data_IF_958336456199
#
_entry.id   IF_958336456199
#
_cell.length_a   1.000
_cell.length_b   1.000
_cell.length_c   1.000
_cell.angle_alpha   90.00
_cell.angle_beta   90.00
_cell.angle_gamma   90.00
#
_symmetry.space_group_name_H-M   'P 1'
#
loop_
_entity.id
_entity.type
_entity.pdbx_description
1 polymer ?
#
# COMPACT_ATOMS: atom_id res chain seq x y z
N UNK A 1 5.54 -72.05 74.24
CA UNK A 1 6.24 -70.85 73.57
C UNK A 1 6.04 -70.62 72.34
N UNK A 2 5.60 -69.25 72.49
CA UNK A 2 4.86 -68.60 71.44
C UNK A 2 5.73 -68.07 69.83
N UNK A 3 6.30 -68.54 69.05
CA UNK A 3 6.68 -67.80 67.78
C UNK A 3 6.77 -68.60 66.26
N UNK A 4 5.60 -68.68 66.36
CA UNK A 4 5.70 -69.73 65.11
C UNK A 4 4.70 -69.14 64.05
N UNK A 5 3.62 -68.22 64.96
CA UNK A 5 2.56 -67.47 63.76
C UNK A 5 3.13 -65.39 62.89
N UNK A 6 3.91 -64.98 63.18
CA UNK A 6 4.42 -64.07 62.64
C UNK A 6 5.31 -64.20 61.21
N UNK A 7 5.35 -64.91 60.49
CA UNK A 7 6.52 -64.96 59.48
C UNK A 7 5.30 -65.36 57.78
N UNK A 8 3.94 -65.64 57.95
CA UNK A 8 3.40 -66.12 57.46
C UNK A 8 2.30 -64.86 56.86
N UNK A 9 2.77 -63.69 57.21
CA UNK A 9 1.42 -62.45 56.86
C UNK A 9 2.22 -61.53 56.28
N UNK A 10 3.52 -61.60 56.09
CA UNK A 10 4.62 -60.31 55.78
C UNK A 10 4.78 -60.68 54.04
N UNK A 11 4.51 -61.96 53.71
CA UNK A 11 4.63 -62.83 52.19
C UNK A 11 4.02 -62.57 51.36
N UNK A 12 2.32 -61.81 51.65
CA UNK A 12 1.10 -62.28 50.78
C UNK A 12 0.82 -60.49 50.59
N UNK A 13 1.46 -59.25 51.32
CA UNK A 13 0.99 -57.97 51.15
C UNK A 13 2.37 -56.93 50.08
N UNK A 14 3.09 -58.19 49.74
CA UNK A 14 3.92 -57.59 48.69
C UNK A 14 4.20 -58.13 47.17
N UNK A 15 3.16 -58.51 47.19
CA UNK A 15 2.74 -59.34 45.54
C UNK A 15 1.44 -58.42 44.89
N UNK A 16 0.87 -57.68 45.84
CA UNK A 16 -0.51 -57.27 45.19
C UNK A 16 0.10 -55.99 45.47
N UNK A 17 1.05 -55.44 45.24
CA UNK A 17 1.65 -54.00 45.00
C UNK A 17 2.58 -53.72 44.26
N UNK A 18 2.77 -54.86 43.45
CA UNK A 18 4.01 -54.81 42.34
C UNK A 18 2.80 -55.07 41.14
N UNK A 19 1.47 -54.87 40.75
CA UNK A 19 0.52 -55.12 39.68
C UNK A 19 0.23 -53.54 39.54
N UNK A 20 0.05 -52.70 39.70
CA UNK A 20 -0.55 -51.43 39.51
C UNK A 20 0.25 -50.46 39.14
N UNK A 21 1.62 -50.31 39.33
CA UNK A 21 2.53 -49.28 38.98
C UNK A 21 2.72 -49.07 37.26
N UNK A 22 2.36 -50.40 36.42
CA UNK A 22 2.53 -50.81 35.18
C UNK A 22 1.92 -49.86 33.86
N UNK A 23 0.67 -48.95 34.60
CA UNK A 23 0.09 -48.58 33.52
C UNK A 23 0.25 -46.72 33.50
N UNK A 24 0.89 -46.13 34.27
CA UNK A 24 0.90 -44.84 34.88
C UNK A 24 2.32 -43.93 33.99
N UNK A 25 2.97 -44.68 32.99
CA UNK A 25 3.86 -44.07 32.56
C UNK A 25 3.32 -42.58 31.37
N UNK A 26 4.02 -41.70 31.27
CA UNK A 26 2.94 -40.71 31.07
C UNK A 26 3.70 -40.82 29.45
N UNK A 27 2.55 -41.35 28.48
CA UNK A 27 2.89 -40.46 27.05
C UNK A 27 3.47 -39.68 26.62
N UNK A 28 5.18 -39.99 26.29
CA UNK A 28 5.43 -38.71 25.83
C UNK A 28 5.12 -39.13 24.61
N UNK A 29 4.15 -37.87 23.88
CA UNK A 29 3.19 -38.16 22.79
C UNK A 29 5.02 -37.58 22.12
N UNK A 30 5.49 -38.63 20.97
CA UNK A 30 6.38 -38.29 20.26
C UNK A 30 5.82 -37.30 18.61
N UNK A 31 6.25 -36.15 18.84
CA UNK A 31 5.39 -35.69 17.32
C UNK A 31 5.87 -36.30 16.47
N UNK A 32 4.94 -36.67 16.04
CA UNK A 32 5.24 -37.71 14.35
C UNK A 32 5.82 -36.51 13.66
N UNK A 33 6.18 -37.16 12.51
CA UNK A 33 7.27 -36.39 11.27
C UNK A 33 6.40 -35.30 10.74
N UNK A 34 6.81 -34.20 11.21
CA UNK A 34 6.28 -33.13 10.52
C UNK A 34 6.43 -33.10 8.94
N UNK A 35 5.18 -33.30 8.78
CA UNK A 35 5.01 -33.07 7.05
C UNK A 35 5.45 -32.03 6.42
N UNK A 36 6.22 -31.83 6.04
CA UNK A 36 7.08 -30.82 5.30
C UNK A 36 6.49 -30.39 4.01
N UNK A 37 6.01 -29.38 4.23
CA UNK A 37 4.87 -29.30 2.67
C UNK A 37 5.96 -27.99 2.62
N UNK A 38 6.07 -27.91 1.17
CA UNK A 38 6.41 -26.31 0.65
C UNK A 38 5.52 -25.78 -0.39
N UNK A 39 5.16 -24.48 -0.16
CA UNK A 39 4.20 -23.60 -0.73
C UNK A 39 4.59 -22.61 -1.31
N UNK A 40 4.59 -22.07 -2.89
CA UNK A 40 5.01 -20.93 -3.13
C UNK A 40 4.17 -19.71 -3.41
N UNK A 41 4.08 -18.59 -2.88
CA UNK A 41 3.39 -17.83 -2.46
C UNK A 41 3.35 -16.63 -3.58
N UNK A 42 2.63 -16.61 -4.27
CA UNK A 42 2.61 -14.99 -5.86
C UNK A 42 1.67 -14.19 -5.52
N UNK A 43 2.04 -13.51 -5.06
CA UNK A 43 1.67 -11.47 -5.71
C UNK A 43 1.88 -10.79 -6.25
N UNK A 44 0.95 -10.12 -7.52
CA UNK A 44 1.35 -9.02 -8.28
C UNK A 44 0.55 -7.95 -7.20
N UNK A 45 1.29 -6.59 -7.60
CA UNK A 45 0.55 -5.34 -7.66
C UNK A 45 0.50 -5.04 -8.79
N UNK A 46 -0.94 -4.72 -9.02
CA UNK A 46 -1.31 -3.88 -9.99
C UNK A 46 -0.86 -1.99 -10.06
N UNK A 47 -0.56 -1.59 -11.24
CA UNK A 47 -0.02 0.12 -11.46
C UNK A 47 -1.59 0.81 -10.91
N UNK A 48 -1.28 1.39 -10.17
CA UNK A 48 -2.31 2.76 -9.13
C UNK A 48 -1.50 3.69 -9.52
N UNK A 49 -2.11 4.77 -10.37
CA UNK A 49 -1.97 6.29 -10.88
C UNK A 49 -3.04 6.96 -9.99
N UNK A 50 -2.72 7.97 -9.51
CA UNK A 50 -4.10 8.73 -9.16
C UNK A 50 -3.37 10.69 -8.79
N UNK A 51 -3.91 11.44 -9.53
CA UNK A 51 -3.46 12.84 -9.15
C UNK A 51 -5.24 13.50 -8.58
N UNK A 52 -4.55 14.38 -7.74
CA UNK A 52 -6.12 15.08 -6.49
C UNK A 52 -5.06 16.32 -6.54
N UNK A 53 -5.84 17.55 -7.25
CA UNK A 53 -5.77 18.73 -6.61
C UNK A 53 -6.57 18.73 -5.52
N UNK A 54 -5.85 19.92 -4.14
CA UNK A 54 -6.31 20.23 -3.18
C UNK A 54 -7.97 20.87 -3.40
N UNK A 55 -8.11 21.80 -3.92
CA UNK A 55 -9.16 22.56 -4.42
C UNK A 55 -9.42 22.35 -5.71
N UNK A 56 -10.63 22.59 -6.58
CA UNK A 56 -10.78 23.13 -8.00
C UNK A 56 -9.93 23.95 -8.24
N UNK A 57 -9.21 23.13 -9.73
CA UNK A 57 -7.88 24.08 -10.09
C UNK A 57 -8.51 24.86 -10.94
N UNK A 58 -8.15 26.77 -11.18
CA UNK A 58 -9.15 27.62 -11.68
C UNK A 58 -8.12 28.64 -12.35
N UNK A 59 -7.82 28.78 -13.43
CA UNK A 59 -7.28 29.49 -14.01
C UNK A 59 -7.57 31.18 -13.64
N UNK A 60 -7.24 32.02 -12.63
CA UNK A 60 -7.59 32.91 -12.34
C UNK A 60 -5.32 33.48 -11.72
N UNK A 61 -5.64 34.73 -12.22
CA UNK A 61 -4.74 35.39 -11.27
C UNK A 61 -4.26 35.94 -10.30
N UNK A 62 -2.88 34.76 -9.42
CA UNK A 62 -2.78 34.89 -8.57
C UNK A 62 -3.20 33.71 -7.93
N UNK A 63 -3.87 33.08 -8.26
CA UNK A 63 -4.52 31.68 -7.77
C UNK A 63 -3.02 30.68 -7.60
N UNK A 64 -3.12 30.43 -6.48
CA UNK A 64 -1.91 29.34 -5.99
C UNK A 64 -2.86 28.41 -5.36
N UNK A 65 -2.13 26.73 -5.47
CA UNK A 65 -2.88 25.27 -4.87
C UNK A 65 -1.94 24.39 -4.50
N UNK A 66 -2.17 23.33 -4.54
CA UNK A 66 -1.76 22.40 -4.52
C UNK A 66 -1.78 20.58 -5.34
N UNK A 67 -1.11 19.81 -5.76
CA UNK A 67 -1.68 18.82 -6.04
C UNK A 67 -1.04 17.62 -5.42
N UNK A 68 -1.28 16.41 -5.52
CA UNK A 68 -1.28 15.10 -5.05
C UNK A 68 -0.82 14.23 -5.81
N UNK A 69 0.59 13.71 -6.48
CA UNK A 69 0.45 12.93 -8.12
C UNK A 69 0.92 11.73 -6.94
N UNK A 70 0.66 10.67 -7.34
CA UNK A 70 1.25 9.56 -6.77
C UNK A 70 0.77 7.76 -8.04
N UNK A 71 1.50 7.46 -8.40
CA UNK A 71 2.41 6.45 -9.29
C UNK A 71 3.00 5.47 -8.60
N UNK A 72 2.71 4.39 -8.91
CA UNK A 72 3.74 2.97 -8.54
C UNK A 72 4.10 2.08 -9.55
N UNK A 73 4.11 3.03 -11.10
CA UNK A 73 5.11 2.57 -12.37
C UNK A 73 6.20 2.58 -12.49
N UNK A 74 6.98 1.51 -12.50
CA UNK A 74 8.60 1.76 -12.33
C UNK A 74 9.11 2.41 -13.45
N UNK A 75 8.47 2.34 -14.72
CA UNK A 75 8.31 3.73 -16.11
C UNK A 75 8.36 5.12 -15.84
N UNK A 76 7.76 5.07 -14.62
CA UNK A 76 7.47 6.54 -14.29
C UNK A 76 6.40 6.70 -14.80
N UNK A 77 5.95 7.99 -15.30
CA UNK A 77 4.26 8.51 -15.84
C UNK A 77 4.26 10.05 -16.20
N UNK A 78 3.58 10.65 -16.36
CA UNK A 78 2.97 11.80 -17.39
C UNK A 78 1.52 12.58 -16.24
N UNK A 79 1.82 13.89 -15.70
CA UNK A 79 0.50 14.56 -15.72
C UNK A 79 0.31 15.48 -16.96
N UNK A 80 -0.98 15.57 -16.76
CA UNK A 80 -1.58 16.58 -18.09
C UNK A 80 -2.56 17.21 -17.43
N UNK A 81 -3.06 18.30 -17.71
CA UNK A 81 -4.36 19.27 -17.70
C UNK A 81 -5.14 19.57 -19.04
N UNK A 82 -6.29 18.98 -18.72
CA UNK A 82 -7.37 18.96 -19.94
C UNK A 82 -8.49 20.30 -19.66
N UNK A 83 -8.61 21.05 -20.61
CA UNK A 83 -9.57 22.49 -20.10
C UNK A 83 -10.11 22.51 -21.41
N UNK A 84 -11.18 23.20 -21.55
CA UNK A 84 -11.88 24.43 -22.60
C UNK A 84 -10.67 24.63 -23.94
N UNK A 85 -10.44 24.81 -25.05
CA UNK A 85 -9.86 25.49 -25.98
C UNK A 85 -9.90 26.60 -25.85
N UNK A 86 -8.59 27.50 -25.60
CA UNK A 86 -8.57 28.88 -25.48
C UNK A 86 -9.23 29.76 -27.14
N UNK A 87 -9.50 30.70 -27.08
CA UNK A 87 -9.61 31.41 -27.94
C UNK A 87 -7.94 32.20 -28.50
N UNK A 88 -8.40 32.72 -29.71
CA UNK A 88 -6.89 33.59 -30.61
C UNK A 88 -6.57 34.62 -29.20
N UNK A 89 -7.19 35.30 -28.70
CA UNK A 89 -6.77 36.34 -27.57
C UNK A 89 -6.47 35.82 -26.20
N UNK A 90 -6.98 34.57 -25.86
CA UNK A 90 -6.78 33.91 -24.53
C UNK A 90 -5.68 33.76 -24.11
N UNK A 91 -5.38 34.15 -22.97
CA UNK A 91 -3.86 33.48 -22.38
C UNK A 91 -3.74 33.10 -20.86
N UNK A 92 -2.92 32.28 -20.21
CA UNK A 92 -3.22 32.12 -18.88
C UNK A 92 -1.53 31.47 -18.99
N UNK A 93 -0.59 31.53 -18.09
CA UNK A 93 0.22 31.07 -17.62
C UNK A 93 0.61 30.54 -15.91
N UNK A 94 0.89 28.68 -16.22
CA UNK A 94 0.73 28.28 -15.34
C UNK A 94 1.79 28.07 -14.57
N UNK A 95 2.35 28.41 -13.29
CA UNK A 95 3.96 27.97 -12.97
C UNK A 95 2.78 26.23 -11.80
N UNK A 96 3.84 25.27 -12.50
CA UNK A 96 3.28 23.41 -12.06
C UNK A 96 4.82 23.10 -11.35
N UNK A 97 4.98 23.50 -10.13
CA UNK A 97 6.58 22.76 -9.63
C UNK A 97 7.10 23.79 -9.91
N UNK A 98 8.57 23.69 -10.40
CA UNK A 98 9.03 24.45 -10.94
C UNK A 98 8.97 24.92 -12.55
N UNK A 99 7.94 24.18 -13.47
CA UNK A 99 8.01 24.34 -14.67
C UNK A 99 7.19 25.31 -14.52
N UNK A 100 7.42 26.80 -15.66
CA UNK A 100 6.69 28.00 -15.47
C UNK A 100 5.90 27.49 -17.27
N UNK A 101 4.60 27.40 -17.23
CA UNK A 101 4.48 26.66 -18.87
C UNK A 101 3.21 27.64 -19.33
N UNK A 102 3.46 27.83 -20.18
CA UNK A 102 1.73 28.54 -21.32
C UNK A 102 0.80 27.61 -21.52
N UNK A 103 -0.49 27.69 -21.11
CA UNK A 103 -1.27 26.76 -21.68
C UNK A 103 -1.42 27.07 -23.04
N UNK A 104 -1.78 25.71 -23.59
CA UNK A 104 -2.14 25.63 -25.19
C UNK A 104 -3.54 26.12 -25.80
N UNK A 105 -3.40 26.82 -26.93
CA UNK A 105 -4.84 26.73 -27.38
C UNK A 105 -5.59 25.59 -27.70
N UNK A 106 -5.21 24.67 -27.71
CA UNK A 106 -5.76 23.11 -27.79
C UNK A 106 -6.51 22.56 -26.66
N UNK A 107 -6.48 23.42 -25.66
CA UNK A 107 -6.94 23.08 -24.41
C UNK A 107 -6.42 21.43 -23.93
N UNK A 108 -5.18 21.24 -23.93
CA UNK A 108 -4.55 19.78 -23.14
C UNK A 108 -2.87 20.00 -23.37
N UNK A 109 -2.55 20.27 -22.41
CA UNK A 109 -1.06 20.26 -22.13
C UNK A 109 -0.34 19.25 -21.24
N UNK A 110 0.72 18.64 -21.40
CA UNK A 110 1.75 17.96 -20.48
C UNK A 110 2.05 18.92 -19.10
N UNK A 111 1.93 18.83 -18.06
CA UNK A 111 2.06 19.53 -17.25
C UNK A 111 4.04 19.08 -16.74
N UNK A 112 3.91 18.05 -16.74
CA UNK A 112 4.93 16.98 -15.91
C UNK A 112 4.94 15.80 -16.01
N UNK A 113 6.42 14.96 -16.46
CA UNK A 113 6.82 13.75 -16.92
C UNK A 113 7.28 13.44 -15.75
N UNK A 114 8.13 12.36 -14.68
CA UNK A 114 8.41 11.50 -13.78
C UNK A 114 8.95 10.32 -14.67
N UNK A 115 10.34 9.81 -14.43
CA UNK A 115 10.58 8.59 -14.83
C UNK A 115 10.90 7.52 -14.13
N UNK A 116 10.41 7.55 -12.73
CA UNK A 116 10.39 6.59 -11.44
C UNK A 116 8.86 6.42 -10.33
N UNK A 117 8.26 6.12 -9.96
CA UNK A 117 7.26 5.50 -9.16
C UNK A 117 7.54 6.59 -7.69
N UNK A 118 6.30 7.49 -7.56
CA UNK A 118 6.58 8.51 -6.75
C UNK A 118 5.23 8.41 -6.17
N UNK A 119 5.52 9.19 -4.87
CA UNK A 119 4.28 9.89 -4.40
C UNK A 119 4.93 11.40 -4.22
N UNK A 120 4.28 12.46 -4.60
CA UNK A 120 4.45 14.49 -4.01
C UNK A 120 3.34 14.75 -4.20
N UNK A 121 3.97 16.03 -3.37
CA UNK A 121 2.85 17.34 -3.44
C UNK A 121 3.42 18.17 -4.08
N UNK A 122 2.87 18.43 -5.55
CA UNK A 122 3.47 20.09 -6.38
C UNK A 122 2.69 21.07 -6.13
N UNK A 123 3.38 22.11 -5.81
CA UNK A 123 2.50 23.49 -6.00
C UNK A 123 2.17 23.86 -7.04
N UNK A 124 1.29 24.74 -7.07
CA UNK A 124 0.81 25.70 -8.93
C UNK A 124 0.79 26.77 -8.47
N UNK A 125 0.90 27.83 -8.98
CA UNK A 125 -0.07 28.96 -9.49
C UNK A 125 -0.14 29.47 -10.54
N UNK A 126 -1.04 30.44 -10.73
CA UNK A 126 -1.49 31.57 -11.93
C UNK A 126 -0.98 32.37 -11.86
N UNK A 127 0.22 32.98 -12.63
CA UNK A 127 1.03 34.31 -12.59
C UNK A 127 0.09 35.40 -13.74
N UNK A 128 0.01 35.10 -14.59
CA UNK A 128 -0.56 35.75 -16.03
C UNK A 128 -1.94 35.43 -16.81
N UNK A 129 -3.36 35.91 -16.51
CA UNK A 129 -4.25 35.19 -17.31
C UNK A 129 -5.34 36.19 -17.65
N UNK A 130 -5.33 36.36 -18.75
CA UNK A 130 -6.19 36.58 -19.15
C UNK A 130 -7.55 35.56 -20.28
N UNK A 131 -8.49 35.90 -19.76
CA UNK A 131 -9.62 35.29 -20.50
C UNK A 131 -11.18 35.75 -20.50
N UNK A 132 -11.99 35.49 -21.36
CA UNK A 132 -13.26 35.94 -21.63
C UNK A 132 -14.22 35.38 -20.56
N UNK A 133 -13.93 34.13 -20.22
CA UNK A 133 -14.45 32.87 -20.01
C UNK A 133 -13.79 32.29 -18.45
N UNK A 134 -14.74 32.35 -17.47
CA UNK A 134 -13.72 31.14 -16.52
C UNK A 134 -13.32 29.89 -17.37
N UNK A 135 -11.61 29.34 -16.81
CA UNK A 135 -11.21 28.18 -17.28
C UNK A 135 -10.65 27.02 -15.88
N UNK A 136 -11.46 26.13 -16.22
CA UNK A 136 -11.46 25.17 -14.91
C UNK A 136 -10.46 23.76 -15.82
N UNK A 137 -9.49 23.33 -15.16
CA UNK A 137 -8.18 22.67 -15.51
C UNK A 137 -8.84 21.07 -14.48
N UNK A 138 -9.21 19.98 -15.37
CA UNK A 138 -9.16 18.64 -15.02
C UNK A 138 -7.60 17.83 -15.32
N UNK A 139 -7.31 17.51 -13.78
CA UNK A 139 -5.75 16.75 -13.78
C UNK A 139 -6.19 15.27 -14.41
N UNK A 140 -5.24 14.72 -14.92
CA UNK A 140 -4.72 13.12 -15.09
C UNK A 140 -3.48 13.04 -15.24
N UNK A 141 -3.34 11.95 -14.90
CA UNK A 141 -2.12 11.12 -14.58
C UNK A 141 -1.95 9.72 -15.58
N UNK A 142 -0.95 9.48 -16.65
CA UNK A 142 -0.53 8.13 -16.82
C UNK A 142 0.46 7.28 -16.79
N UNK A 143 0.63 6.08 -16.26
CA UNK A 143 1.82 5.51 -16.63
C UNK A 143 2.40 5.47 -17.61
N UNK A 144 3.96 5.28 -17.83
CA UNK A 144 4.70 5.21 -18.85
C UNK A 144 5.24 3.86 -19.14
#
# INVERSE_FOLDING_TARGET
MTKLMRLRRCALLVAVAAGVTAFASPQIAAAGPRAGGSYQLRAVVPVACWVRPDTTVVAETGRTGSVIEACNSPGGFTVSAAYRPLKATETARMTYGERSLNLTKTGNLELRRSNMAAIRTIAYRFDEVQLDEPLVLALTIQPI
#
